data_IF_492160088721
#
_entry.id   IF_492160088721
#
_cell.length_a   1.000
_cell.length_b   1.000
_cell.length_c   1.000
_cell.angle_alpha   90.00
_cell.angle_beta   90.00
_cell.angle_gamma   90.00
#
_symmetry.space_group_name_H-M   'P 1'
#
loop_
_entity.id
_entity.type
_entity.pdbx_description
1 polymer ?
#
# COMPACT_ATOMS: atom_id res chain seq x y z
N UNK A 1 0.45 18.83 -10.82
CA UNK A 1 -0.47 17.72 -11.74
C UNK A 1 0.00 16.80 -11.30
N UNK A 2 1.79 17.31 -11.83
CA UNK A 2 2.34 15.93 -12.02
C UNK A 2 1.96 14.29 -10.90
N UNK A 3 1.80 14.91 -9.55
CA UNK A 3 1.61 14.26 -8.53
C UNK A 3 0.33 13.77 -8.15
N UNK A 4 -1.03 14.08 -8.77
CA UNK A 4 -2.01 13.88 -9.12
C UNK A 4 -2.20 12.53 -9.67
N UNK A 5 -2.04 13.01 -11.16
CA UNK A 5 -1.94 11.82 -11.77
C UNK A 5 -0.74 10.26 -11.94
N UNK A 6 0.29 10.81 -10.55
CA UNK A 6 0.72 9.55 -10.65
C UNK A 6 -0.02 8.69 -9.46
N UNK A 7 -0.95 9.49 -8.47
CA UNK A 7 -1.46 8.87 -7.39
C UNK A 7 -2.72 8.30 -8.15
N UNK A 8 -3.55 8.75 -9.19
CA UNK A 8 -4.40 8.22 -10.24
C UNK A 8 -3.91 6.81 -10.68
N UNK A 9 -2.66 6.96 -11.39
CA UNK A 9 -2.41 5.37 -12.24
C UNK A 9 -1.89 4.77 -11.03
N UNK A 10 -1.72 5.28 -9.88
CA UNK A 10 -0.66 4.03 -8.87
C UNK A 10 -2.65 3.57 -8.12
N UNK A 11 -3.08 3.83 -8.47
CA UNK A 11 -4.79 3.56 -7.89
C UNK A 11 -4.80 3.75 -5.95
N UNK A 12 -4.07 5.29 -5.83
CA UNK A 12 -4.40 5.59 -4.32
C UNK A 12 -5.94 6.50 -4.24
N UNK A 13 -6.87 5.87 -3.56
CA UNK A 13 -7.76 6.75 -2.83
C UNK A 13 -7.53 8.19 -2.70
N UNK A 14 -8.68 8.90 -3.11
CA UNK A 14 -8.15 10.61 -2.62
C UNK A 14 -8.80 10.36 -1.33
N UNK A 15 -8.17 12.04 -0.89
CA UNK A 15 -8.45 12.72 0.41
C UNK A 15 -10.07 12.51 1.12
N UNK A 16 -10.95 12.69 0.04
CA UNK A 16 -12.61 12.61 0.20
C UNK A 16 -12.88 11.11 0.36
N UNK A 17 -12.59 10.67 -0.55
CA UNK A 17 -12.78 8.61 -0.36
C UNK A 17 -12.37 8.14 0.98
N UNK A 18 -11.04 8.50 1.69
CA UNK A 18 -10.73 7.81 2.66
C UNK A 18 -11.63 8.72 3.85
N UNK A 19 -12.26 10.21 3.92
CA UNK A 19 -12.74 10.56 4.77
C UNK A 19 -14.03 10.16 4.90
N UNK A 20 -14.80 9.97 3.52
CA UNK A 20 -15.78 9.27 3.43
C UNK A 20 -16.52 7.99 3.67
N UNK A 21 -15.15 6.74 4.30
CA UNK A 21 -15.01 5.48 3.79
C UNK A 21 -15.84 4.80 4.71
N UNK A 22 -16.78 5.12 5.55
CA UNK A 22 -17.84 4.57 5.91
C UNK A 22 -19.22 5.18 5.47
N UNK A 23 -19.32 5.72 4.31
CA UNK A 23 -20.06 6.21 3.34
C UNK A 23 -20.39 5.67 1.80
N UNK A 24 -19.37 4.89 1.67
CA UNK A 24 -19.05 4.39 0.63
C UNK A 24 -20.41 2.92 0.75
N UNK A 25 -20.56 2.48 -0.60
CA UNK A 25 -21.57 1.54 -0.21
C UNK A 25 -20.44 -0.13 -0.45
N UNK A 26 -20.57 -1.21 0.69
CA UNK A 26 -19.88 -2.15 0.50
C UNK A 26 -20.47 -3.32 -0.69
N UNK A 27 -21.70 -2.65 -1.38
CA UNK A 27 -21.47 -3.63 -2.35
C UNK A 27 -21.48 -3.47 -3.67
N UNK A 28 -20.89 -2.04 -3.62
CA UNK A 28 -20.57 -1.08 -4.73
C UNK A 28 -18.97 -0.92 -4.63
N UNK A 29 -18.47 -1.86 -3.60
CA UNK A 29 -16.78 -1.26 -3.47
C UNK A 29 -16.03 -3.14 -3.96
N UNK A 30 -17.39 -4.47 -3.46
CA UNK A 30 -17.64 -5.54 -4.12
C UNK A 30 -17.65 -5.26 -5.17
N UNK A 31 -18.78 -4.96 -5.96
CA UNK A 31 -18.53 -4.90 -7.26
C UNK A 31 -17.17 -4.29 -8.06
N UNK A 32 -16.55 -3.00 -7.45
CA UNK A 32 -15.65 -3.03 -7.88
C UNK A 32 -13.98 -3.42 -7.90
N UNK A 33 -14.31 -4.25 -6.68
CA UNK A 33 -13.18 -5.53 -6.50
C UNK A 33 -13.26 -6.52 -7.47
N UNK A 34 -14.43 -7.06 -8.16
CA UNK A 34 -14.69 -8.05 -9.04
C UNK A 34 -14.14 -7.26 -10.44
N UNK A 35 -13.96 -6.40 -10.55
CA UNK A 35 -13.17 -5.24 -11.72
C UNK A 35 -12.10 -5.10 -11.70
N UNK A 36 -11.51 -6.19 -12.56
CA UNK A 36 -9.65 -6.71 -12.39
C UNK A 36 -9.16 -5.17 -12.85
N UNK A 37 -9.83 -3.88 -12.96
CA UNK A 37 -9.53 -2.63 -13.76
C UNK A 37 -9.67 -1.53 -12.44
N UNK A 38 -10.04 -2.04 -11.27
CA UNK A 38 -10.25 -1.48 -10.10
C UNK A 38 -9.50 -1.70 -9.22
N UNK A 39 -7.96 -1.86 -8.56
CA UNK A 39 -7.36 -1.99 -7.57
C UNK A 39 -8.02 -0.96 -6.21
N UNK A 40 -8.37 0.10 -6.75
CA UNK A 40 -8.96 0.94 -5.84
C UNK A 40 -9.67 0.69 -4.61
N UNK A 41 -10.96 0.07 -5.73
CA UNK A 41 -11.89 -0.66 -4.80
C UNK A 41 -12.08 -1.85 -3.76
N UNK A 42 -10.71 -2.52 -4.05
CA UNK A 42 -10.05 -3.24 -3.23
C UNK A 42 -9.64 -3.07 -2.23
N UNK A 43 -8.54 -1.85 -2.42
CA UNK A 43 -8.02 -0.80 -1.22
C UNK A 43 -9.31 -0.07 -0.17
N UNK A 44 -10.00 0.13 -1.02
CA UNK A 44 -11.41 0.87 0.20
C UNK A 44 -12.46 0.13 0.37
N UNK A 45 -12.25 -1.01 0.19
CA UNK A 45 -13.47 -1.83 1.41
C UNK A 45 -12.27 -2.56 2.15
N UNK A 46 -11.32 -2.89 1.73
CA UNK A 46 -10.23 -3.76 3.02
C UNK A 46 -9.96 -1.89 4.06
N UNK A 47 -9.73 -1.46 3.43
CA UNK A 47 -9.79 -0.01 4.97
C UNK A 47 -11.06 0.05 5.57
N UNK A 48 -12.43 -0.39 5.04
CA UNK A 48 -13.74 0.01 5.74
C UNK A 48 -13.96 -1.37 6.34
N UNK A 49 -13.55 -2.23 5.71
CA UNK A 49 -13.71 -4.10 6.72
C UNK A 49 -12.91 -3.70 8.15
N UNK A 50 -11.38 -2.68 7.56
CA UNK A 50 -10.50 -2.53 8.90
C UNK A 50 -11.21 -1.55 10.25
N UNK A 51 -11.65 -0.65 9.31
CA UNK A 51 -12.53 0.13 10.27
C UNK A 51 -13.69 -0.50 10.69
N UNK A 52 -14.54 -1.55 10.56
CA UNK A 52 -15.43 -1.96 10.79
C UNK A 52 -15.30 -2.82 12.04
N UNK A 53 -14.00 -3.62 11.99
CA UNK A 53 -13.49 -4.61 13.01
C UNK A 53 -12.98 -5.75 12.28
N UNK A 54 -13.75 -5.92 10.58
CA UNK A 54 -13.24 -7.21 10.00
C UNK A 54 -12.00 -7.42 9.56
N UNK A 55 -11.33 -7.74 10.28
CA UNK A 55 -9.67 -7.82 10.16
C UNK A 55 -9.12 -8.94 8.68
N UNK A 56 -10.03 -10.03 8.87
CA UNK A 56 -9.95 -11.37 7.97
C UNK A 56 -10.42 -10.14 6.48
N UNK A 57 -11.85 -10.01 6.35
CA UNK A 57 -12.11 -9.23 5.00
C UNK A 57 -10.88 -7.90 4.90
N UNK A 58 -10.57 -7.22 5.63
CA UNK A 58 -9.67 -6.30 5.65
C UNK A 58 -8.19 -6.96 4.69
N UNK A 59 -7.81 -7.98 5.48
CA UNK A 59 -6.37 -8.46 4.56
C UNK A 59 -6.65 -8.99 3.72
N UNK A 60 -7.96 -10.02 2.93
CA UNK A 60 -8.57 -10.35 1.89
C UNK A 60 -8.31 -9.41 0.61
N UNK A 61 -9.00 -8.54 1.05
CA UNK A 61 -9.32 -7.23 0.12
C UNK A 61 -8.23 -6.43 -0.29
N UNK A 62 -7.27 -5.99 0.63
CA UNK A 62 -6.16 -5.36 0.67
C UNK A 62 -5.01 -6.59 -0.55
N UNK A 63 -5.14 -8.01 0.04
CA UNK A 63 -4.30 -8.58 -0.89
C UNK A 63 -4.12 -8.83 -2.51
N UNK A 64 -5.57 -8.66 -2.90
CA UNK A 64 -6.33 -8.54 -3.94
C UNK A 64 -5.99 -7.01 -4.33
N UNK A 65 -6.06 -5.85 -3.74
CA UNK A 65 -5.37 -5.02 -4.26
C UNK A 65 -4.08 -4.92 -4.86
N UNK A 66 -3.13 -5.45 -3.66
CA UNK A 66 -1.26 -5.24 -3.68
C UNK A 66 -1.26 -6.44 -5.43
N UNK A 67 -2.17 -7.53 -5.38
CA UNK A 67 -2.12 -8.43 -6.89
C UNK A 67 -1.91 -7.61 -7.82
N UNK A 68 -2.91 -6.97 -7.75
CA UNK A 68 -3.59 -5.71 -8.99
C UNK A 68 -2.58 -4.49 -9.18
N UNK A 69 -1.05 -4.39 -8.38
CA UNK A 69 -0.46 -3.67 -8.50
C UNK A 69 -0.44 -2.53 -7.65
N UNK A 70 -1.48 -2.32 -7.09
CA UNK A 70 -1.76 -1.06 -5.69
C UNK A 70 -0.73 -0.80 -4.99
N UNK A 71 0.16 0.29 -5.24
CA UNK A 71 1.24 0.68 -3.86
C UNK A 71 0.80 1.20 -2.95
N UNK A 72 -0.17 1.49 -2.67
CA UNK A 72 -1.06 2.26 -1.46
C UNK A 72 -1.67 1.04 -0.59
N UNK A 73 -2.28 -0.28 -1.62
CA UNK A 73 -2.34 -1.52 -1.48
C UNK A 73 -1.56 -2.05 -0.38
N UNK A 74 -0.27 -2.07 -0.94
CA UNK A 74 0.37 -2.92 -0.06
C UNK A 74 1.39 -2.45 1.36
N UNK A 75 1.36 -0.97 1.25
CA UNK A 75 1.38 -0.03 2.59
C UNK A 75 0.19 -0.46 3.33
N UNK A 76 -0.90 -0.34 3.23
CA UNK A 76 -2.48 -0.37 4.06
C UNK A 76 -2.42 -2.04 4.66
N UNK A 77 -1.93 -3.24 3.74
CA UNK A 77 -1.65 -4.61 3.77
C UNK A 77 -0.85 -4.54 5.35
N UNK A 78 0.34 -4.16 4.68
CA UNK A 78 1.75 -3.94 5.79
C UNK A 78 0.79 -3.55 7.24
N UNK A 79 0.05 -2.19 7.15
CA UNK A 79 -0.37 -1.92 7.74
C UNK A 79 -1.29 -2.61 9.15
N UNK A 80 -2.08 -3.12 8.10
CA UNK A 80 -2.99 -4.40 8.80
C UNK A 80 -2.46 -5.36 9.28
N UNK A 81 -1.46 -5.87 8.76
CA UNK A 81 -0.65 -7.33 9.27
C UNK A 81 -0.49 -6.89 10.43
N UNK A 82 0.04 -5.53 11.03
CA UNK A 82 0.91 -5.50 12.33
C UNK A 82 -0.17 -4.81 13.52
N UNK A 83 -1.67 -4.41 12.75
CA UNK A 83 -2.26 -4.05 13.38
C UNK A 83 -2.89 -5.41 14.40
N UNK A 84 -3.14 -6.15 13.41
CA UNK A 84 -4.12 -7.34 14.15
C UNK A 84 -3.01 -8.82 14.71
N UNK A 85 -1.88 -8.40 14.69
CA UNK A 85 -0.90 -8.69 15.36
C UNK A 85 -0.64 -8.45 16.58
N UNK A 86 -0.75 -6.85 16.58
CA UNK A 86 -0.72 -6.03 17.77
C UNK A 86 -2.19 -6.24 18.61
N UNK A 87 -3.31 -6.36 17.74
CA UNK A 87 -4.59 -6.44 18.89
C UNK A 87 -5.00 -7.95 19.45
N UNK A 88 -3.56 -8.81 18.83
CA UNK A 88 -3.73 -10.52 19.50
C UNK A 88 -2.65 -10.45 20.59
N UNK A 89 -1.99 -9.20 21.34
CA UNK A 89 -1.23 -8.94 22.27
C UNK A 89 -0.10 -10.30 21.79
N UNK A 90 0.33 -10.24 20.15
CA UNK A 90 1.19 -10.79 20.11
C UNK A 90 2.46 -9.93 19.41
N UNK A 91 4.18 -10.37 19.46
CA UNK A 91 4.59 -9.52 18.69
C UNK A 91 4.70 -9.97 17.23
N UNK A 92 5.12 -9.12 16.37
CA UNK A 92 5.38 -9.52 14.89
C UNK A 92 6.14 -10.75 14.80
N UNK A 93 6.61 -11.82 14.81
CA UNK A 93 7.39 -13.04 14.53
C UNK A 93 8.57 -12.04 13.11
N UNK A 94 10.20 -12.72 13.18
CA UNK A 94 10.89 -12.44 11.97
C UNK A 94 10.64 -12.71 10.94
N UNK A 95 9.75 -14.05 10.15
CA UNK A 95 9.04 -13.70 9.20
C UNK A 95 7.95 -12.87 8.69
N UNK A 96 7.23 -12.49 9.42
CA UNK A 96 6.03 -11.68 9.66
C UNK A 96 7.08 -10.51 9.01
N UNK A 97 7.48 -9.88 9.91
CA UNK A 97 8.39 -8.58 9.59
C UNK A 97 9.02 -8.73 8.23
N UNK A 98 10.10 -9.83 7.53
CA UNK A 98 10.52 -10.11 6.25
C UNK A 98 9.38 -10.24 5.42
N UNK A 99 8.65 -10.97 5.83
CA UNK A 99 7.11 -10.12 4.61
C UNK A 99 6.99 -8.96 4.48
N UNK A 100 6.13 -8.59 5.64
CA UNK A 100 5.69 -6.87 5.24
C UNK A 100 7.14 -6.30 4.53
N UNK A 101 8.24 -6.41 5.37
CA UNK A 101 9.64 -5.09 4.43
C UNK A 101 9.38 -5.82 3.13
N UNK A 102 9.56 -7.12 2.65
CA UNK A 102 9.61 -7.00 1.05
C UNK A 102 8.62 -6.95 0.74
N UNK A 103 7.25 -6.90 0.67
CA UNK A 103 6.39 -6.24 0.34
C UNK A 103 6.37 -4.62 0.14
N UNK A 104 7.00 -3.87 1.04
CA UNK A 104 7.36 -2.34 1.22
C UNK A 104 8.23 -1.99 0.18
N UNK A 105 9.42 -2.97 -0.05
CA UNK A 105 10.48 -2.84 -1.10
C UNK A 105 10.00 -2.42 -2.46
N UNK A 106 9.21 -3.75 -2.48
CA UNK A 106 8.70 -3.39 -3.93
C UNK A 106 8.23 -2.43 -4.24
N UNK A 107 7.26 -1.30 -3.34
CA UNK A 107 6.38 -0.59 -3.32
C UNK A 107 7.44 0.57 -3.68
N UNK A 108 8.61 0.83 -2.64
CA UNK A 108 9.58 1.54 -2.77
C UNK A 108 10.55 1.56 -4.34
N UNK A 109 10.84 0.45 -4.57
CA UNK A 109 11.52 -0.01 -6.21
C UNK A 109 10.55 0.90 -7.27
N UNK A 110 8.86 0.21 -7.10
CA UNK A 110 8.40 1.34 -7.93
C UNK A 110 8.42 2.16 -7.93
N UNK A 111 8.79 2.70 -7.04
CA UNK A 111 8.57 4.69 -7.14
C UNK A 111 8.07 5.33 -5.46
N UNK A 112 7.54 4.76 -4.80
CA UNK A 112 6.58 5.18 -3.64
C UNK A 112 7.52 5.69 -2.86
N UNK A 113 7.57 6.84 -2.44
CA UNK A 113 8.41 7.33 -1.37
C UNK A 113 8.05 6.99 0.27
N UNK A 114 6.67 6.86 0.54
CA UNK A 114 6.28 6.45 1.48
C UNK A 114 6.38 5.11 2.26
N UNK A 115 6.97 4.36 1.17
CA UNK A 115 7.46 3.27 1.76
C UNK A 115 8.60 2.81 2.56
N UNK A 116 9.62 3.69 2.53
CA UNK A 116 10.53 3.93 3.14
C UNK A 116 10.73 3.76 4.24
N UNK A 117 10.04 5.05 5.06
CA UNK A 117 9.55 5.25 6.26
C UNK A 117 8.99 4.03 6.86
N UNK A 118 8.03 3.68 6.39
CA UNK A 118 7.26 1.98 6.89
C UNK A 118 8.59 1.33 6.72
N UNK A 119 9.02 1.09 6.01
CA UNK A 119 10.21 -0.19 6.29
C UNK A 119 11.52 -0.26 7.58
N UNK A 120 11.14 1.09 7.82
CA UNK A 120 12.16 1.67 8.56
C UNK A 120 11.35 1.14 10.21
N UNK A 121 10.48 1.97 9.73
CA UNK A 121 9.79 1.64 11.26
C UNK A 121 9.39 0.26 12.07
N UNK A 122 8.94 -0.80 11.04
CA UNK A 122 8.61 -2.28 11.22
C UNK A 122 9.93 -3.41 10.85
N UNK A 123 10.84 -2.60 10.82
CA UNK A 123 12.47 -3.50 10.23
C UNK A 123 13.09 -3.07 11.87
N UNK A 124 12.76 -2.62 13.20
CA UNK A 124 12.90 -2.64 13.93
C UNK A 124 12.83 -4.08 14.72
N UNK A 125 14.20 -4.21 15.39
CA UNK A 125 13.87 -5.92 15.96
C UNK A 125 14.30 -6.79 14.71
N UNK A 126 14.34 -6.30 13.79
CA UNK A 126 15.11 -7.49 12.82
C UNK A 126 16.44 -7.51 12.26
N UNK A 127 17.10 -8.43 12.18
CA UNK A 127 18.91 -8.62 11.76
C UNK A 127 17.92 -8.85 10.40
N UNK A 128 18.26 -7.70 9.69
CA UNK A 128 18.19 -7.68 8.29
C UNK A 128 19.54 -8.09 7.35
N UNK A 129 20.64 -8.31 7.94
CA UNK A 129 21.65 -9.28 7.38
C UNK A 129 20.79 -10.58 7.49
N UNK A 130 20.90 -11.03 8.13
CA UNK A 130 20.31 -12.75 8.41
C UNK A 130 19.19 -13.14 7.67
N UNK A 131 18.22 -11.93 7.34
CA UNK A 131 16.78 -12.21 6.76
C UNK A 131 17.51 -11.74 4.84
N UNK A 132 18.52 -11.42 4.68
CA UNK A 132 18.48 -10.49 3.26
C UNK A 132 18.01 -11.10 2.23
N UNK A 133 18.32 -12.81 2.35
CA UNK A 133 18.12 -13.92 1.25
C UNK A 133 16.87 -14.35 1.30
N UNK A 134 16.04 -14.31 2.38
CA UNK A 134 14.48 -14.59 2.08
C UNK A 134 13.20 -13.36 1.72
N UNK A 135 13.97 -11.94 2.13
CA UNK A 135 13.78 -10.65 2.00
C UNK A 135 13.61 -10.85 0.45
N UNK A 136 15.34 -10.68 -0.19
CA UNK A 136 15.35 -10.83 -1.60
C UNK A 136 14.46 -11.77 -2.39
N UNK A 137 14.31 -12.89 -2.09
CA UNK A 137 13.20 -14.39 -2.79
C UNK A 137 12.00 -13.51 -2.72
N UNK A 138 11.20 -13.33 -1.53
CA UNK A 138 10.01 -13.25 -1.61
C UNK A 138 9.86 -11.35 -2.51
N UNK A 139 10.59 -10.57 -2.23
CA UNK A 139 10.59 -9.31 -3.54
C UNK A 139 10.42 -9.65 -5.19
N UNK A 140 11.69 -10.93 -5.28
CA UNK A 140 10.98 -11.55 -6.63
C UNK A 140 10.14 -12.15 -7.01
N UNK A 141 9.87 -12.65 -5.94
CA UNK A 141 8.36 -13.83 -6.19
C UNK A 141 7.25 -12.23 -6.12
N UNK A 142 7.09 -11.38 -5.68
CA UNK A 142 5.94 -10.40 -5.18
C UNK A 142 6.04 -9.60 -6.88
N UNK A 143 7.27 -9.55 -7.31
CA UNK A 143 7.27 -8.72 -8.96
C UNK A 143 6.92 -9.63 -9.77
N UNK A 144 7.42 -11.11 -10.18
CA UNK A 144 7.04 -11.98 -11.03
C UNK A 144 5.15 -12.26 -10.44
N UNK A 145 4.90 -12.26 -10.04
CA UNK A 145 3.23 -12.02 -9.79
C UNK A 145 2.27 -11.17 -10.31
N UNK A 146 3.22 -9.96 -9.63
CA UNK A 146 2.87 -8.48 -10.17
C UNK A 146 3.00 -8.76 -11.76
N UNK A 147 4.08 -9.25 -12.27
CA UNK A 147 4.05 -9.33 -13.85
C UNK A 147 3.37 -10.31 -14.66
N UNK A 148 2.90 -11.73 -13.86
CA UNK A 148 1.97 -12.09 -14.29
C UNK A 148 0.64 -11.73 -14.67
N UNK A 149 0.49 -11.01 -13.14
CA UNK A 149 -0.90 -10.46 -13.24
C UNK A 149 -1.13 -9.28 -14.43
N UNK A 150 -0.04 -8.38 -14.34
CA UNK A 150 -0.20 -7.72 -15.43
C UNK A 150 -0.20 -7.94 -16.92
N UNK A 151 0.34 -8.84 -17.11
CA UNK A 151 0.75 -9.57 -18.77
C UNK A 151 -1.03 -10.18 -18.86
N UNK A 152 -1.81 -10.84 -17.65
CA UNK A 152 -3.05 -11.58 -17.69
C UNK A 152 -4.16 -10.83 -18.14
N UNK A 153 -3.94 -9.39 -17.24
CA UNK A 153 -4.63 -8.44 -17.70
C UNK A 153 -4.69 -7.08 -18.59
N UNK A 154 -3.66 -7.64 -19.37
CA UNK A 154 -2.76 -7.10 -20.80
C UNK A 154 -2.76 -5.58 -20.15
N UNK A 155 -2.04 -5.22 -19.62
CA UNK A 155 -1.36 -4.25 -18.66
C UNK A 155 -0.20 -3.81 -19.01
N UNK A 156 0.59 -2.74 -18.99
CA UNK A 156 2.29 -2.96 -18.79
C UNK A 156 2.88 -3.42 -17.84
N UNK A 157 3.66 -4.51 -17.80
CA UNK A 157 4.66 -4.97 -16.92
C UNK A 157 4.75 -3.95 -16.00
N UNK A 158 4.83 -4.18 -14.34
CA UNK A 158 5.06 -3.56 -13.37
C UNK A 158 6.58 -2.91 -13.63
N UNK A 159 7.08 -1.27 -13.81
CA UNK A 159 8.22 -0.85 -14.02
C UNK A 159 8.06 0.25 -12.64
N UNK A 160 9.60 0.23 -12.35
CA UNK A 160 9.84 1.66 -11.92
C UNK A 160 9.02 3.11 -12.33
N UNK A 161 8.16 3.87 -12.09
CA UNK A 161 7.82 5.28 -12.09
C UNK A 161 7.36 6.32 -10.87
N UNK A 162 9.08 6.51 -10.66
CA UNK A 162 9.19 7.25 -9.39
C UNK A 162 8.26 8.23 -8.96
N UNK A 163 7.38 8.59 -7.81
CA UNK A 163 6.54 9.27 -7.70
C UNK A 163 7.04 10.84 -7.64
N UNK A 164 6.88 11.56 -8.27
CA UNK A 164 7.24 13.07 -7.93
C UNK A 164 7.15 13.62 -6.44
N UNK A 165 7.78 14.51 -6.31
CA UNK A 165 8.35 15.56 -4.84
C UNK A 165 8.80 14.74 -4.28
N UNK A 166 10.20 13.78 -4.35
CA UNK A 166 10.81 13.10 -3.78
C UNK A 166 11.55 14.08 -2.29
N UNK A 167 11.91 14.69 -2.60
CA UNK A 167 12.76 15.95 -1.66
C UNK A 167 11.94 16.39 -0.88
N UNK A 168 10.66 17.01 -1.07
CA UNK A 168 9.42 17.12 -0.43
C UNK A 168 8.91 15.84 1.01
N UNK A 169 8.70 14.56 0.26
CA UNK A 169 8.63 13.53 0.96
C UNK A 169 10.02 13.47 1.98
N UNK A 170 11.13 13.53 1.76
CA UNK A 170 12.35 13.13 2.63
C UNK A 170 12.21 14.27 3.56
N UNK A 171 11.68 15.44 3.27
CA UNK A 171 11.37 16.40 4.17
C UNK A 171 10.29 16.59 5.18
N UNK A 172 9.28 15.82 4.68
CA UNK A 172 8.50 15.44 5.98
C UNK A 172 8.49 14.04 6.69
N UNK A 173 9.31 12.83 6.15
CA UNK A 173 9.81 12.07 6.67
C UNK A 173 10.82 12.58 7.97
N UNK A 174 11.44 13.65 7.50
CA UNK A 174 12.97 14.11 8.91
C UNK A 174 12.39 15.03 9.61
N UNK A 175 10.74 15.49 9.53
CA UNK A 175 10.16 16.16 10.59
C UNK A 175 9.63 15.77 11.76
N UNK A 176 9.27 16.42 12.83
CA UNK A 176 9.03 15.22 14.14
C UNK A 176 7.64 15.21 13.91
N UNK A 177 6.79 13.98 14.31
CA UNK A 177 5.70 13.35 14.25
C UNK A 177 4.79 13.68 14.48
N UNK A 178 4.23 15.01 14.82
CA UNK A 178 3.32 16.08 15.12
C UNK A 178 3.39 16.56 13.44
N UNK A 179 3.92 17.23 13.06
CA UNK A 179 4.39 18.02 11.39
C UNK A 179 3.94 16.57 10.76
N UNK A 180 4.39 15.50 10.98
CA UNK A 180 3.71 14.21 9.90
C UNK A 180 2.49 13.66 9.50
N UNK A 181 1.84 14.69 10.09
CA UNK A 181 0.27 13.96 10.57
C UNK A 181 -0.72 14.39 9.36
N UNK A 182 0.10 15.87 8.51
CA UNK A 182 -0.88 16.34 7.69
C UNK A 182 -0.08 16.75 6.39
N UNK A 183 -0.45 16.03 5.40
CA UNK A 183 -0.47 16.45 3.83
C UNK A 183 -0.33 15.42 2.55
N UNK A 184 -2.32 14.88 2.53
CA UNK A 184 -2.55 14.27 1.87
C UNK A 184 -2.71 15.20 0.71
N UNK A 185 -2.32 15.20 -0.65
CA UNK A 185 -2.90 16.96 -1.41
C UNK A 185 -4.07 16.50 -1.57
N UNK A 186 -5.03 17.64 -1.64
CA UNK A 186 -5.83 17.27 -2.21
C UNK A 186 -5.90 17.27 -3.79
N UNK A 187 -6.38 16.39 -4.55
CA UNK A 187 -6.03 16.17 -6.10
C UNK A 187 -7.23 17.59 -6.15
N UNK A 188 -6.62 18.97 -6.36
CA UNK A 188 -7.54 19.87 -6.78
C UNK A 188 -8.42 19.46 -7.98
N UNK A 189 -9.92 19.46 -8.01
CA UNK A 189 -10.50 19.20 -9.19
C UNK A 189 -10.26 20.02 -10.42
N UNK A 190 -9.98 19.54 -11.39
CA UNK A 190 -9.62 20.25 -12.93
C UNK A 190 -10.66 21.22 -13.16
N UNK A 191 -10.58 22.07 -12.58
CA UNK A 191 -12.18 23.38 -13.17
C UNK A 191 -11.01 24.17 -14.68
N UNK A 192 -10.83 23.57 -15.60
CA UNK A 192 -11.06 24.54 -16.62
C UNK A 192 -11.51 23.61 -17.74
#
# INVERSE_FOLDING_TARGET
>A
MEEAAWLDRHHYPTVQELAGLSELSVDDLLRGMRDDRDPKAAVLLGLRKAKDGDDSGALAALSVSTSRGSLYGREQLAIAVVERTAGRAGTLSADQRASIISGLEVAEMLGDHRAAPLINRYAIGLDRQAYADAIQLQKTEYLRQAKAEAESLGYPEPKQDLRPNAALWKQIDEAPASARMIRIYPRRPSHQ
#
